data_IF_564502449739
#
_entry.id   IF_564502449739
#
_cell.length_a   1.000
_cell.length_b   1.000
_cell.length_c   1.000
_cell.angle_alpha   90.00
_cell.angle_beta   90.00
_cell.angle_gamma   90.00
#
_symmetry.space_group_name_H-M   'P 1'
#
loop_
_entity.id
_entity.type
_entity.pdbx_description
1 polymer ?
#
# COMPACT_ATOMS: atom_id res chain seq x y z
N UNK A 1 47.41 52.50 23.76
CA UNK A 1 46.77 51.91 24.74
C UNK A 1 45.50 52.01 24.92
N UNK A 2 44.44 51.24 24.39
CA UNK A 2 42.91 50.63 24.87
C UNK A 2 41.83 50.40 24.15
N UNK A 3 41.80 48.97 24.83
CA UNK A 3 40.49 48.14 23.72
C UNK A 3 38.87 48.54 24.52
N UNK A 4 37.88 48.90 23.73
CA UNK A 4 36.77 48.59 24.31
C UNK A 4 36.23 47.36 23.55
N UNK A 5 35.78 46.77 23.52
CA UNK A 5 35.25 45.33 22.92
C UNK A 5 33.32 45.66 22.57
N UNK A 6 33.09 44.63 21.99
CA UNK A 6 31.85 43.72 21.74
C UNK A 6 31.16 44.92 21.56
N UNK A 7 30.12 44.32 20.16
CA UNK A 7 28.68 44.66 19.64
C UNK A 7 28.41 43.51 19.08
N UNK A 8 28.52 42.33 19.60
CA UNK A 8 27.63 40.37 18.65
C UNK A 8 26.44 40.80 19.00
N UNK A 9 25.54 40.99 18.26
CA UNK A 9 24.15 40.97 18.26
C UNK A 9 23.49 40.01 16.95
N UNK A 10 23.52 39.06 16.83
CA UNK A 10 22.18 37.80 16.20
C UNK A 10 21.42 38.18 15.09
N UNK A 11 22.26 38.11 14.26
CA UNK A 11 21.78 37.34 12.48
C UNK A 11 20.94 36.12 13.11
N UNK A 12 20.33 36.20 14.23
CA UNK A 12 19.46 34.69 14.23
C UNK A 12 18.10 34.84 13.96
N UNK A 13 17.42 35.21 12.71
CA UNK A 13 16.16 35.35 12.72
C UNK A 13 15.90 34.95 11.18
N UNK A 14 15.98 33.75 10.63
CA UNK A 14 15.59 33.70 9.62
C UNK A 14 15.20 32.07 8.74
N UNK A 15 15.08 31.26 9.80
CA UNK A 15 15.25 29.93 9.31
C UNK A 15 13.71 29.31 10.34
N UNK A 16 12.45 30.15 10.30
CA UNK A 16 11.48 29.89 11.21
C UNK A 16 10.14 29.96 9.77
N UNK A 17 10.69 30.03 8.42
CA UNK A 17 9.98 30.24 7.24
C UNK A 17 10.41 29.32 6.39
N UNK A 18 10.42 27.68 6.90
CA UNK A 18 10.77 26.88 6.05
C UNK A 18 9.27 26.35 5.64
N UNK A 19 8.35 26.63 4.28
CA UNK A 19 7.25 25.73 4.58
C UNK A 19 7.43 24.45 4.81
N UNK A 20 6.91 23.99 6.24
CA UNK A 20 6.23 23.07 6.68
C UNK A 20 5.77 22.09 5.56
N UNK A 21 6.97 21.11 4.77
CA UNK A 21 6.34 20.47 4.08
C UNK A 21 5.07 19.42 4.28
N UNK A 22 4.17 19.82 4.90
CA UNK A 22 2.73 18.96 5.05
C UNK A 22 2.73 18.02 4.20
N UNK A 23 3.26 17.07 4.46
CA UNK A 23 3.64 15.70 4.06
C UNK A 23 2.62 15.21 3.27
N UNK A 24 2.42 15.41 1.90
CA UNK A 24 0.97 15.80 1.14
C UNK A 24 0.78 13.85 1.88
N UNK A 25 -0.79 13.85 2.52
CA UNK A 25 -0.98 12.65 2.69
C UNK A 25 -0.96 12.16 1.34
N UNK A 26 -1.07 10.58 1.54
CA UNK A 26 -0.78 9.84 0.08
C UNK A 26 -1.89 9.27 -0.50
N UNK A 27 -2.89 10.27 -0.85
CA UNK A 27 -4.13 9.57 -1.28
C UNK A 27 -4.43 8.26 -2.40
N UNK A 28 -3.95 7.00 -1.36
CA UNK A 28 -4.07 5.83 -1.94
C UNK A 28 -5.42 5.80 -3.34
N UNK A 29 -6.48 6.20 -2.93
CA UNK A 29 -7.65 6.19 -3.96
C UNK A 29 -6.88 6.67 -5.16
N UNK A 30 -5.45 7.66 -5.43
CA UNK A 30 -5.53 8.08 -6.85
C UNK A 30 -4.00 7.86 -6.85
N UNK A 31 -3.63 7.39 -6.33
CA UNK A 31 -1.98 6.97 -6.55
C UNK A 31 -1.98 5.70 -7.84
N UNK A 32 -0.66 5.67 -8.69
CA UNK A 32 -0.67 5.25 -9.31
C UNK A 32 0.08 3.98 -9.32
N UNK A 33 0.87 3.26 -8.23
CA UNK A 33 1.27 1.93 -7.74
C UNK A 33 1.41 2.23 -6.28
N UNK A 34 1.15 0.89 -5.64
CA UNK A 34 1.24 0.81 -4.19
C UNK A 34 1.70 -0.70 -4.41
N UNK A 35 2.53 -1.09 -2.84
CA UNK A 35 3.54 -1.72 -2.54
C UNK A 35 2.61 -2.13 -1.21
N UNK A 36 2.15 -2.89 -1.02
CA UNK A 36 1.36 -3.95 -0.13
C UNK A 36 2.32 -4.84 0.83
N UNK A 37 2.14 -4.50 2.01
CA UNK A 37 2.58 -5.89 2.72
C UNK A 37 1.59 -6.62 3.67
N UNK A 38 1.56 -7.70 3.52
CA UNK A 38 0.33 -8.33 4.48
C UNK A 38 0.45 -7.71 6.34
N UNK A 39 -0.65 -7.91 6.86
CA UNK A 39 -0.83 -7.54 7.81
C UNK A 39 -1.77 -8.77 8.75
N UNK A 40 -2.56 -9.19 8.22
CA UNK A 40 -3.27 -10.27 8.40
C UNK A 40 -3.71 -11.50 7.43
N UNK A 41 -4.19 -12.49 7.73
CA UNK A 41 -4.27 -13.59 6.66
C UNK A 41 -5.20 -14.51 7.56
N UNK A 42 -6.62 -14.91 7.06
CA UNK A 42 -7.98 -15.70 7.33
C UNK A 42 -7.75 -16.56 6.13
N UNK A 43 -7.56 -17.90 6.80
CA UNK A 43 -8.06 -19.33 6.15
C UNK A 43 -9.07 -20.03 6.46
N UNK A 44 -10.23 -20.00 5.61
CA UNK A 44 -11.14 -20.88 5.83
C UNK A 44 -11.14 -22.50 4.85
N UNK A 45 -11.37 -23.42 5.99
CA UNK A 45 -11.23 -24.43 5.57
C UNK A 45 -12.83 -25.02 4.85
N UNK A 46 -13.52 -24.25 5.37
CA UNK A 46 -15.19 -24.80 4.75
C UNK A 46 -16.06 -22.90 5.03
N UNK A 47 -17.40 -22.95 4.65
CA UNK A 47 -18.01 -21.57 4.71
C UNK A 47 -18.17 -21.90 6.15
N UNK A 48 -17.87 -20.69 6.96
CA UNK A 48 -17.93 -20.44 8.38
C UNK A 48 -17.21 -21.00 8.76
N UNK A 49 -15.74 -22.33 8.65
CA UNK A 49 -15.17 -22.17 9.47
C UNK A 49 -13.59 -21.55 9.12
N UNK A 50 -13.57 -20.36 9.16
CA UNK A 50 -12.15 -19.52 9.25
C UNK A 50 -11.47 -19.50 10.24
N UNK A 51 -9.98 -19.27 10.53
CA UNK A 51 -9.11 -18.66 11.26
C UNK A 51 -8.43 -17.82 10.23
N UNK A 52 -7.86 -16.87 11.71
CA UNK A 52 -7.68 -15.65 11.12
C UNK A 52 -6.03 -15.40 12.15
N UNK A 53 -4.96 -15.19 11.39
CA UNK A 53 -3.71 -14.71 12.12
C UNK A 53 -3.01 -13.90 11.39
N UNK A 54 -2.25 -12.74 12.33
CA UNK A 54 -1.09 -11.97 12.10
C UNK A 54 -0.56 -12.46 10.97
N UNK A 55 0.14 -12.04 10.07
CA UNK A 55 1.15 -12.10 8.97
C UNK A 55 2.46 -12.28 9.38
N UNK A 56 2.96 -13.68 9.51
CA UNK A 56 4.26 -13.98 9.76
C UNK A 56 5.71 -13.00 8.91
N UNK A 57 6.60 -12.81 9.69
CA UNK A 57 8.23 -12.46 9.00
C UNK A 57 8.11 -13.50 7.27
N UNK A 58 7.41 -14.40 7.54
CA UNK A 58 7.57 -15.11 6.06
C UNK A 58 6.48 -14.84 5.31
N UNK A 59 4.90 -14.24 5.66
CA UNK A 59 4.06 -13.45 5.02
C UNK A 59 4.22 -12.10 4.58
N UNK A 60 5.10 -11.81 5.25
CA UNK A 60 5.38 -10.28 5.36
C UNK A 60 6.28 -9.94 4.22
N UNK A 61 7.45 -10.94 3.92
CA UNK A 61 8.27 -10.78 2.86
C UNK A 61 7.82 -10.75 1.51
N UNK A 62 6.10 -11.32 1.31
CA UNK A 62 5.97 -11.56 0.06
C UNK A 62 5.34 -10.01 -0.20
N UNK A 63 5.60 -9.08 -1.34
CA UNK A 63 4.84 -8.07 -1.64
C UNK A 63 4.22 -8.04 -2.31
N UNK A 64 2.55 -7.36 -2.17
CA UNK A 64 1.82 -7.36 -3.23
C UNK A 64 1.81 -5.89 -4.04
N UNK A 65 2.19 -5.62 -4.95
CA UNK A 65 2.40 -4.73 -6.21
C UNK A 65 1.68 -4.51 -6.67
N UNK A 66 0.86 -3.43 -6.59
CA UNK A 66 -0.87 -3.49 -7.68
C UNK A 66 -0.16 -1.56 -8.60
N UNK A 67 0.07 -2.24 -9.70
CA UNK A 67 0.51 -1.09 -10.57
C UNK A 67 -1.18 -0.70 -11.64
N UNK A 68 -1.78 0.55 -11.18
CA UNK A 68 -2.92 0.96 -11.62
C UNK A 68 -2.80 1.04 -13.04
N UNK A 69 -2.08 2.26 -13.47
CA UNK A 69 -1.60 2.69 -14.71
C UNK A 69 -1.64 1.30 -15.95
N UNK A 70 -0.49 0.40 -15.35
CA UNK A 70 0.00 -0.59 -16.50
C UNK A 70 -1.15 -1.77 -16.06
N UNK A 71 -2.02 -1.63 -15.32
CA UNK A 71 -3.08 -2.68 -14.89
C UNK A 71 -2.57 -4.24 -14.34
N UNK A 72 -1.57 -4.44 -13.47
CA UNK A 72 -0.35 -5.15 -13.65
C UNK A 72 -0.75 -5.51 -11.85
N UNK A 73 -0.92 -6.56 -11.39
CA UNK A 73 -0.65 -7.09 -10.39
C UNK A 73 0.45 -7.97 -10.42
N UNK A 74 1.85 -7.89 -9.67
CA UNK A 74 2.72 -8.62 -9.19
C UNK A 74 3.06 -8.61 -7.60
N UNK A 75 3.39 -10.19 -7.37
CA UNK A 75 4.39 -10.53 -6.07
C UNK A 75 5.98 -10.23 -6.17
N UNK A 76 6.31 -9.46 -5.02
CA UNK A 76 7.65 -9.30 -5.16
C UNK A 76 8.67 -10.01 -3.54
N UNK A 77 8.95 -10.73 -3.58
CA UNK A 77 10.13 -11.68 -2.24
C UNK A 77 11.69 -11.27 -3.18
N UNK A 78 12.17 -10.48 -1.95
CA UNK A 78 13.37 -9.81 -1.94
C UNK A 78 13.22 -9.23 -3.61
N UNK A 79 14.63 -9.46 -4.39
CA UNK A 79 14.16 -8.55 -5.68
C UNK A 79 13.73 -9.02 -6.80
N UNK A 80 13.33 -10.39 -6.66
CA UNK A 80 12.19 -10.84 -7.54
C UNK A 80 11.04 -10.98 -7.29
N UNK A 81 10.24 -10.15 -8.84
CA UNK A 81 9.02 -9.63 -8.97
C UNK A 81 8.16 -10.42 -9.86
N UNK A 82 7.35 -11.21 -9.51
CA UNK A 82 6.64 -12.02 -10.48
C UNK A 82 5.57 -11.78 -10.89
N UNK A 83 4.94 -11.50 -11.61
CA UNK A 83 3.53 -11.37 -12.35
C UNK A 83 2.34 -12.57 -12.00
N UNK A 84 1.24 -11.63 -11.30
CA UNK A 84 0.15 -12.88 -10.70
C UNK A 84 -1.15 -12.79 -11.28
N UNK A 85 -1.40 -11.43 -11.55
CA UNK A 85 -2.55 -11.15 -12.40
C UNK A 85 -2.79 -9.83 -13.25
N UNK A 86 -3.79 -9.31 -13.68
CA UNK A 86 -3.96 -8.05 -14.18
C UNK A 86 -5.23 -7.42 -13.62
N UNK A 87 -5.00 -6.43 -13.00
CA UNK A 87 -6.56 -5.40 -12.83
C UNK A 87 -7.44 -4.90 -14.04
N UNK A 88 -8.24 -5.78 -13.90
CA UNK A 88 -9.45 -6.10 -14.61
C UNK A 88 -10.95 -5.26 -14.27
N UNK A 89 -10.55 -3.87 -13.09
CA UNK A 89 -11.57 -3.17 -12.62
C UNK A 89 -11.14 -2.40 -11.84
N UNK A 90 -11.35 -0.58 -11.41
CA UNK A 90 -10.41 0.01 -11.06
C UNK A 90 -11.11 0.98 -10.55
N UNK A 91 -11.81 1.35 -9.78
CA UNK A 91 -13.30 2.31 -9.42
C UNK A 91 -12.57 3.64 -8.17
N UNK A 92 -13.19 4.16 -8.16
CA UNK A 92 -12.44 5.43 -6.87
C UNK A 92 -14.14 5.42 -6.45
N UNK A 93 -14.54 5.94 -5.30
CA UNK A 93 -16.05 6.06 -4.63
C UNK A 93 -15.51 6.50 -3.63
N UNK A 94 -15.83 8.09 -2.68
CA UNK A 94 -15.78 8.54 -1.52
C UNK A 94 -14.33 8.03 -0.97
N UNK A 95 -13.27 8.01 -1.51
CA UNK A 95 -12.55 8.38 -1.07
C UNK A 95 -11.66 6.55 -0.75
N UNK A 96 -12.53 5.33 -1.47
CA UNK A 96 -12.32 3.90 -1.72
C UNK A 96 -12.17 3.55 -2.49
N UNK A 97 -10.84 2.93 -3.31
CA UNK A 97 -10.64 2.01 -4.13
C UNK A 97 -10.98 0.91 -4.39
N UNK A 98 -12.09 0.60 -5.12
CA UNK A 98 -12.81 -1.06 -5.64
C UNK A 98 -11.56 -1.58 -6.43
N UNK A 99 -11.18 -2.67 -6.40
CA UNK A 99 -10.28 -3.21 -7.62
C UNK A 99 -10.48 -4.37 -7.69
N UNK A 100 -10.60 -4.67 -8.63
CA UNK A 100 -10.87 -6.41 -9.38
C UNK A 100 -9.66 -7.05 -10.29
N UNK A 101 -9.07 -8.35 -9.25
CA UNK A 101 -7.95 -8.75 -10.36
C UNK A 101 -8.28 -10.03 -10.67
N UNK A 102 -7.74 -10.63 -11.76
CA UNK A 102 -7.71 -12.08 -12.28
C UNK A 102 -6.26 -12.47 -12.14
N UNK A 103 -6.13 -13.36 -11.53
CA UNK A 103 -4.98 -14.47 -11.84
C UNK A 103 -4.79 -14.99 -12.59
N UNK A 104 -3.58 -15.03 -13.20
CA UNK A 104 -3.32 -15.87 -14.31
C UNK A 104 -3.68 -15.30 -16.00
N UNK A 105 -3.13 -15.50 -16.63
CA UNK A 105 -3.42 -15.35 -17.93
C UNK A 105 -4.53 -16.26 -19.02
N UNK A 106 -5.11 -16.86 -18.53
CA UNK A 106 -6.30 -17.82 -18.95
C UNK A 106 -7.54 -17.41 -18.76
N UNK A 107 -8.69 -17.96 -18.65
CA UNK A 107 -10.28 -17.88 -18.85
C UNK A 107 -10.48 -18.35 -17.56
N UNK A 108 -10.31 -19.50 -16.66
CA UNK A 108 -10.19 -20.14 -15.45
C UNK A 108 -9.19 -19.31 -14.05
N UNK A 109 -9.05 -18.08 -14.70
CA UNK A 109 -8.36 -16.83 -13.97
C UNK A 109 -9.38 -16.89 -12.39
N UNK A 110 -8.85 -17.40 -11.24
CA UNK A 110 -9.63 -16.99 -9.94
C UNK A 110 -9.84 -15.54 -10.09
N UNK A 111 -10.71 -14.91 -9.43
CA UNK A 111 -10.85 -13.38 -9.08
C UNK A 111 -10.89 -13.22 -7.99
N UNK A 112 -9.99 -12.31 -7.22
CA UNK A 112 -10.01 -11.44 -6.47
C UNK A 112 -10.12 -9.92 -6.26
N UNK A 113 -10.65 -9.95 -5.43
CA UNK A 113 -11.65 -8.33 -4.91
C UNK A 113 -10.70 -7.86 -3.98
N UNK A 114 -10.70 -5.84 -4.19
CA UNK A 114 -9.81 -5.88 -3.34
C UNK A 114 -10.84 -4.28 -3.24
N UNK A 115 -10.45 -3.76 -1.75
CA UNK A 115 -10.58 -2.51 -1.54
C UNK A 115 -9.45 -1.59 -0.81
N UNK A 116 -8.93 -0.98 -0.99
CA UNK A 116 -7.92 0.30 -0.71
C UNK A 116 -8.52 1.08 -0.48
N UNK A 117 -8.52 1.44 1.27
CA UNK A 117 -8.93 2.74 1.30
C UNK A 117 -8.09 4.16 1.31
N UNK A 118 -8.31 5.44 1.34
CA UNK A 118 -7.82 6.53 1.60
C UNK A 118 -6.16 6.53 2.79
N UNK A 119 -5.76 5.55 3.65
CA UNK A 119 -5.56 5.54 4.56
C UNK A 119 -4.25 4.49 4.36
N UNK A 120 -4.14 3.79 2.85
CA UNK A 120 -2.98 2.45 2.59
C UNK A 120 -3.75 1.11 3.12
N UNK A 121 -5.05 1.11 4.39
CA UNK A 121 -5.47 -0.09 4.23
C UNK A 121 -5.84 -0.97 2.96
N UNK A 122 -5.58 -2.11 2.42
CA UNK A 122 -6.10 -2.86 1.70
C UNK A 122 -6.91 -4.07 2.32
N UNK A 123 -7.72 -4.62 1.68
CA UNK A 123 -8.89 -5.69 1.94
C UNK A 123 -8.42 -6.32 0.85
N UNK A 124 -8.37 -7.58 0.82
CA UNK A 124 -8.74 -8.47 -0.12
C UNK A 124 -9.70 -9.74 0.22
N UNK A 125 -10.43 -10.02 -0.88
CA UNK A 125 -11.20 -10.92 -0.84
C UNK A 125 -10.98 -12.32 -2.26
N UNK A 126 -10.61 -13.78 -1.78
CA UNK A 126 -10.50 -14.18 -2.87
C UNK A 126 -11.41 -15.18 -3.57
N UNK A 127 -12.69 -14.94 -3.05
CA UNK A 127 -14.03 -15.27 -3.73
C UNK A 127 -14.38 -17.01 -3.00
N UNK A 128 -13.36 -17.77 -2.70
CA UNK A 128 -13.45 -19.20 -2.50
C UNK A 128 -13.67 -19.56 -0.63
N UNK A 129 -14.69 -19.93 -0.34
CA UNK A 129 -14.80 -20.26 0.92
C UNK A 129 -14.78 -19.40 1.96
N UNK A 130 -14.26 -17.85 1.62
CA UNK A 130 -14.49 -17.02 2.74
C UNK A 130 -12.91 -16.45 3.05
N UNK A 131 -11.63 -16.76 2.60
CA UNK A 131 -10.21 -16.42 1.98
C UNK A 131 -10.09 -15.20 2.08
N UNK A 132 -9.57 -14.37 3.23
CA UNK A 132 -9.16 -13.16 2.68
C UNK A 132 -7.64 -12.84 3.12
N UNK A 133 -7.58 -11.79 2.77
CA UNK A 133 -5.75 -10.91 3.49
C UNK A 133 -6.26 -9.74 3.73
N UNK A 134 -5.74 -8.95 4.97
CA UNK A 134 -5.26 -7.49 4.93
C UNK A 134 -4.25 -7.31 4.76
N UNK A 135 -4.10 -6.19 4.53
CA UNK A 135 -2.67 -5.75 4.21
C UNK A 135 -2.43 -4.25 4.37
N UNK A 136 -1.15 -3.48 4.47
CA UNK A 136 -0.96 -1.81 4.74
C UNK A 136 0.34 -1.67 3.55
N UNK A 137 -0.43 -1.20 2.90
CA UNK A 137 -0.21 -0.12 1.27
C UNK A 137 1.26 0.94 1.33
N UNK A 138 1.82 1.50 0.62
CA UNK A 138 3.00 2.44 0.84
C UNK A 138 2.62 2.42 -0.66
N UNK A 139 2.32 3.95 -1.31
CA UNK A 139 2.87 4.91 -2.45
C UNK A 139 4.46 4.39 -3.00
N UNK A 140 4.18 3.26 -4.32
CA UNK A 140 5.39 3.29 -4.91
C UNK A 140 5.59 3.55 -6.25
N UNK A 141 7.06 3.99 -6.59
CA UNK A 141 7.18 4.44 -7.90
C UNK A 141 7.62 3.99 -8.84
#
# INVERSE_FOLDING_TARGET
MNRSLSAVLAFAAALAALPQLAAAQTDFATVGKVACVPDRLTNCSEPGKCTTRDASPNDKAQVLIIDFAGKQVSMKRGDQAREVGKVTEDKVDGGVRTITMKEGNGPDGRTARMTLGKDGKLSIDFGAAGNKAEATCTAAS
#
